data_IF_968821272958
#
_entry.id   IF_968821272958
#
_cell.length_a   1.000
_cell.length_b   1.000
_cell.length_c   1.000
_cell.angle_alpha   90.00
_cell.angle_beta   90.00
_cell.angle_gamma   90.00
#
_symmetry.space_group_name_H-M   'P 1'
#
loop_
_entity.id
_entity.type
_entity.pdbx_description
1 polymer ?
#
# COMPACT_ATOMS: atom_id res chain seq x y z
N UNK A 1 30.62 -5.46 -3.42
CA UNK A 1 30.13 -4.50 -2.92
C UNK A 1 28.59 -4.32 -2.05
N UNK A 2 28.64 -3.30 -1.54
CA UNK A 2 27.42 -3.34 -0.61
C UNK A 2 26.65 -2.28 -0.77
N UNK A 3 25.14 -2.62 -0.38
CA UNK A 3 23.80 -1.53 -1.17
C UNK A 3 23.20 -1.68 -0.05
N UNK A 4 22.60 -0.63 -0.14
CA UNK A 4 21.80 -0.27 0.93
C UNK A 4 20.45 0.26 0.30
N UNK A 5 19.08 -0.84 1.12
CA UNK A 5 17.52 -0.40 0.28
C UNK A 5 16.99 0.95 0.83
N UNK A 6 17.03 1.61 0.50
CA UNK A 6 16.16 2.64 1.52
C UNK A 6 14.49 2.70 1.01
N UNK A 7 13.35 1.92 0.95
CA UNK A 7 12.09 1.56 1.42
C UNK A 7 11.37 0.89 2.22
N UNK A 8 10.11 0.71 2.13
CA UNK A 8 9.22 0.02 2.82
C UNK A 8 9.11 -1.50 2.55
N UNK A 9 9.15 -2.48 3.56
CA UNK A 9 9.16 -4.12 3.32
C UNK A 9 8.09 -4.26 2.22
N UNK A 10 7.99 -5.39 1.25
CA UNK A 10 6.97 -5.98 0.67
C UNK A 10 6.18 -6.08 1.96
N UNK A 11 4.62 -6.09 1.93
CA UNK A 11 3.11 -6.39 2.45
C UNK A 11 3.39 -7.79 3.12
N UNK A 12 3.71 -8.37 2.03
CA UNK A 12 3.96 -9.95 2.48
C UNK A 12 5.28 -10.76 3.13
N UNK A 13 6.06 -9.94 2.71
CA UNK A 13 7.51 -10.21 3.26
C UNK A 13 7.47 -10.47 4.76
N UNK A 14 8.23 -11.53 5.40
CA UNK A 14 7.46 -12.09 6.73
C UNK A 14 9.00 -11.20 7.24
N UNK A 15 10.04 -11.34 6.51
CA UNK A 15 11.58 -11.00 7.40
C UNK A 15 12.27 -10.22 5.63
N UNK A 16 13.37 -9.56 5.95
CA UNK A 16 13.89 -9.03 4.81
C UNK A 16 14.40 -9.35 3.62
N UNK A 17 14.73 -11.14 4.03
CA UNK A 17 15.72 -11.99 2.87
C UNK A 17 14.07 -12.07 2.10
N UNK A 18 13.00 -11.76 2.69
CA UNK A 18 11.54 -12.20 1.45
C UNK A 18 11.64 -11.17 0.66
N UNK A 19 12.11 -10.04 1.00
CA UNK A 19 11.93 -8.89 -0.51
C UNK A 19 12.40 -9.34 -1.91
N UNK A 20 11.81 -9.45 -2.46
CA UNK A 20 12.14 -9.51 -4.13
C UNK A 20 13.58 -8.45 -4.58
N UNK A 21 13.61 -7.38 -4.00
CA UNK A 21 15.11 -6.77 -4.49
C UNK A 21 15.97 -7.42 -3.55
N UNK A 22 16.16 -7.71 -2.35
CA UNK A 22 17.15 -7.86 -1.63
C UNK A 22 17.68 -9.67 -2.14
N UNK A 23 16.79 -10.60 -3.09
CA UNK A 23 16.90 -11.16 -3.31
C UNK A 23 17.73 -11.53 -4.63
N UNK A 24 17.23 -10.60 -5.51
CA UNK A 24 18.08 -9.82 -6.50
C UNK A 24 19.27 -9.90 -6.89
N UNK A 25 19.14 -8.80 -5.69
CA UNK A 25 21.25 -8.15 -5.95
C UNK A 25 22.20 -9.46 -4.68
N UNK A 26 21.29 -10.18 -4.07
CA UNK A 26 21.95 -10.54 -3.41
C UNK A 26 22.50 -12.10 -4.13
N UNK A 27 21.39 -12.33 -5.26
CA UNK A 27 22.21 -13.47 -6.25
C UNK A 27 22.97 -12.87 -7.19
N UNK A 28 23.11 -11.61 -7.34
CA UNK A 28 24.21 -11.12 -8.26
C UNK A 28 25.36 -10.68 -7.46
N UNK A 29 25.41 -11.32 -6.29
CA UNK A 29 26.62 -10.99 -5.02
C UNK A 29 27.03 -9.80 -4.31
N UNK A 30 25.74 -8.90 -4.19
CA UNK A 30 25.98 -8.26 -3.15
C UNK A 30 25.32 -8.37 -2.08
N UNK A 31 26.22 -7.34 -1.35
CA UNK A 31 25.90 -8.24 0.64
C UNK A 31 24.81 -6.37 0.28
N UNK A 32 23.44 -6.87 1.41
CA UNK A 32 22.21 -5.91 0.88
C UNK A 32 21.74 -5.61 2.24
N UNK A 33 21.52 -4.66 2.57
CA UNK A 33 20.58 -4.60 3.92
C UNK A 33 19.20 -3.61 3.30
N UNK A 34 18.66 -4.10 4.01
CA UNK A 34 17.19 -3.24 3.53
C UNK A 34 16.71 -2.55 5.25
N UNK A 35 16.29 -0.78 4.67
CA UNK A 35 16.06 0.03 5.86
C UNK A 35 14.78 0.80 5.44
N UNK A 36 13.72 0.33 6.33
CA UNK A 36 12.19 0.77 6.23
C UNK A 36 12.34 2.15 6.46
N UNK A 37 12.19 2.94 5.72
CA UNK A 37 11.96 4.50 5.88
C UNK A 37 10.78 5.05 5.98
N UNK A 38 9.76 4.69 5.92
CA UNK A 38 8.41 5.02 6.49
C UNK A 38 7.80 3.85 6.98
N UNK A 39 6.98 4.29 8.41
CA UNK A 39 5.83 3.56 9.04
C UNK A 39 4.72 4.18 8.66
N UNK A 40 3.53 2.90 8.95
CA UNK A 40 2.15 3.44 9.10
C UNK A 40 1.09 3.46 10.12
N UNK A 41 0.47 4.58 9.90
CA UNK A 41 -0.59 4.40 10.77
C UNK A 41 -1.59 4.38 10.56
N UNK A 42 -2.89 3.26 11.36
CA UNK A 42 -4.26 2.89 10.50
C UNK A 42 -5.23 3.71 11.16
N UNK A 43 -5.48 4.18 10.42
CA UNK A 43 -6.76 5.25 10.85
C UNK A 43 -8.20 4.36 11.24
N UNK A 44 -8.36 3.36 12.18
CA UNK A 44 -9.53 2.47 12.37
C UNK A 44 -10.93 3.44 12.86
N UNK A 45 -10.22 4.42 13.34
CA UNK A 45 -11.81 5.46 14.23
C UNK A 45 -11.87 5.52 12.99
N UNK A 46 -11.74 6.53 12.13
CA UNK A 46 -12.57 6.91 10.63
C UNK A 46 -12.86 5.80 9.92
N UNK A 47 -12.73 4.64 10.11
CA UNK A 47 -13.61 3.55 9.35
C UNK A 47 -14.52 2.97 10.29
N UNK A 48 -15.18 3.38 11.54
CA UNK A 48 -15.43 2.22 12.03
C UNK A 48 -17.09 2.61 12.19
N UNK A 49 -17.52 3.92 11.55
CA UNK A 49 -18.72 4.36 10.93
C UNK A 49 -18.67 3.89 9.33
N UNK A 50 -17.83 3.22 8.69
CA UNK A 50 -18.08 2.43 7.58
C UNK A 50 -18.46 0.88 7.60
N UNK A 51 -18.77 0.32 9.13
CA UNK A 51 -19.57 -1.09 9.37
C UNK A 51 -20.45 -1.02 8.48
N UNK A 52 -21.38 -0.57 8.09
CA UNK A 52 -22.21 -0.60 7.23
C UNK A 52 -22.16 -0.58 5.49
N UNK A 53 -21.15 0.13 4.83
CA UNK A 53 -20.75 0.62 3.90
C UNK A 53 -21.89 0.42 2.61
N UNK A 54 -22.37 -1.29 2.59
CA UNK A 54 -23.04 -1.83 1.49
C UNK A 54 -24.37 -0.93 1.51
N UNK A 55 -24.81 -0.27 2.23
CA UNK A 55 -25.99 0.34 2.53
C UNK A 55 -26.09 2.10 1.79
N UNK A 56 -24.77 2.48 1.95
CA UNK A 56 -24.53 3.63 1.46
C UNK A 56 -23.75 3.57 0.66
N UNK A 57 -22.99 2.44 0.03
CA UNK A 57 -22.49 2.91 -1.19
C UNK A 57 -22.55 1.55 -2.28
N UNK A 58 -22.45 2.16 -3.68
CA UNK A 58 -22.33 0.77 -4.81
C UNK A 58 -21.26 -0.03 -4.83
N UNK A 59 -20.02 0.64 -4.73
CA UNK A 59 -18.88 -0.17 -4.67
C UNK A 59 -17.52 0.17 -3.41
N UNK A 60 -16.85 -0.61 -3.60
CA UNK A 60 -15.99 0.15 -2.91
C UNK A 60 -14.51 0.27 -3.63
N UNK A 61 -13.05 1.00 -3.55
CA UNK A 61 -12.30 0.79 -4.75
C UNK A 61 -10.78 1.09 -3.80
N UNK A 62 -9.92 -0.03 -4.11
CA UNK A 62 -8.48 0.20 -2.71
C UNK A 62 -7.52 0.91 -3.69
N UNK A 63 -6.84 1.83 -4.27
CA UNK A 63 -5.44 2.25 -4.50
C UNK A 63 -4.03 1.25 -3.88
N UNK A 64 -4.17 0.86 -2.71
CA UNK A 64 -3.24 0.71 -1.73
C UNK A 64 -3.41 -0.53 -1.15
N UNK A 65 -2.68 -1.72 -0.90
CA UNK A 65 -2.77 -3.14 -0.16
C UNK A 65 -3.07 -2.53 1.28
N UNK A 66 -2.37 -0.92 1.87
CA UNK A 66 -2.65 -0.45 3.01
C UNK A 66 -3.85 -0.25 3.01
N UNK A 67 -4.71 0.44 2.51
CA UNK A 67 -6.42 0.86 2.72
C UNK A 67 -6.76 -0.54 2.91
N UNK A 68 -6.49 -1.65 2.08
CA UNK A 68 -6.98 -3.22 2.50
C UNK A 68 -7.06 -3.51 4.01
N UNK A 69 -5.52 -3.20 4.34
CA UNK A 69 -5.39 -3.25 6.12
C UNK A 69 -6.15 -2.85 6.88
N UNK A 70 -6.47 -1.61 6.29
CA UNK A 70 -6.78 -0.36 7.59
C UNK A 70 -8.71 -1.39 8.14
N UNK A 71 -8.81 -1.35 6.71
CA UNK A 71 -10.05 -1.62 6.35
C UNK A 71 -10.50 -3.17 7.29
N UNK A 72 -9.85 -3.92 7.06
CA UNK A 72 -10.08 -5.76 7.69
C UNK A 72 -9.45 -5.03 9.47
N UNK A 73 -8.86 -4.67 9.72
CA UNK A 73 -8.25 -3.53 11.19
C UNK A 73 -9.36 -3.27 11.80
N UNK A 74 -10.36 -2.70 10.67
CA UNK A 74 -11.84 -1.59 11.26
C UNK A 74 -12.68 -2.84 11.31
N UNK A 75 -12.83 -4.11 10.88
CA UNK A 75 -13.51 -5.11 10.94
C UNK A 75 -14.37 -5.29 9.63
N UNK A 76 -13.85 -4.32 8.77
CA UNK A 76 -14.73 -4.40 7.49
C UNK A 76 -13.85 -5.29 5.85
N UNK A 77 -14.32 -7.13 6.79
CA UNK A 77 -14.42 -7.52 5.37
C UNK A 77 -15.07 -7.60 4.41
N UNK A 78 -14.55 -8.32 2.96
CA UNK A 78 -15.33 -8.43 1.77
C UNK A 78 -16.14 -9.51 1.78
N UNK A 79 -17.23 -9.31 0.81
CA UNK A 79 -18.17 -10.54 0.50
C UNK A 79 -17.91 -10.86 -1.34
N UNK A 80 -17.85 -11.85 -1.38
CA UNK A 80 -17.92 -11.95 -3.15
C UNK A 80 -18.77 -11.11 -4.59
N UNK A 81 -19.98 -10.65 -3.63
CA UNK A 81 -20.93 -10.26 -3.93
C UNK A 81 -20.54 -8.34 -4.17
N UNK A 82 -19.82 -7.95 -3.63
CA UNK A 82 -19.32 -6.75 -3.23
C UNK A 82 -18.64 -5.93 -4.91
N UNK A 83 -19.01 -5.26 -5.32
CA UNK A 83 -18.10 -4.61 -6.23
C UNK A 83 -16.98 -3.90 -5.67
N UNK A 84 -15.98 -4.33 -5.95
CA UNK A 84 -14.39 -4.40 -5.41
C UNK A 84 -13.87 -3.71 -6.93
N UNK A 85 -12.88 -2.44 -6.45
CA UNK A 85 -12.22 -2.16 -7.88
C UNK A 85 -10.43 -2.14 -6.93
N UNK A 86 -9.31 -2.67 -7.68
CA UNK A 86 -8.46 -2.72 -7.29
C UNK A 86 -7.11 -1.74 -8.09
N UNK A 87 -6.38 -1.09 -7.62
CA UNK A 87 -4.78 -0.65 -8.74
C UNK A 87 -3.70 -1.38 -8.16
N UNK A 88 -3.23 -2.30 -9.14
CA UNK A 88 -2.46 -3.69 -8.58
C UNK A 88 -2.08 -4.79 -8.38
N UNK A 89 -1.30 -5.42 -8.94
CA UNK A 89 -1.39 -6.98 -8.41
C UNK A 89 -1.63 -7.54 -7.06
N UNK A 90 -0.55 -6.11 -6.11
CA UNK A 90 -0.18 -6.39 -4.95
C UNK A 90 -2.02 -5.70 -4.10
N UNK A 91 -2.46 -4.89 -4.27
CA UNK A 91 -4.03 -4.38 -3.70
C UNK A 91 -4.63 -5.53 -3.88
N UNK A 92 -4.59 -6.63 -5.09
CA UNK A 92 -6.04 -7.24 -5.49
C UNK A 92 -5.44 -8.64 -4.42
N UNK A 93 -4.34 -9.21 -4.77
CA UNK A 93 -3.82 -10.15 -3.65
C UNK A 93 -4.45 -9.84 -2.11
N UNK A 94 -4.49 -8.63 -1.72
CA UNK A 94 -4.77 -8.28 -0.44
C UNK A 94 -6.24 -8.14 -0.10
N UNK A 95 -7.27 -7.48 -1.14
CA UNK A 95 -8.37 -7.62 -1.58
C UNK A 95 -9.32 -9.28 -1.67
N UNK A 96 -8.60 -10.04 -2.26
CA UNK A 96 -8.98 -11.14 -2.09
C UNK A 96 -8.78 -12.03 -0.72
N UNK A 97 -7.65 -11.84 0.47
CA UNK A 97 -7.24 -12.29 1.23
C UNK A 97 -8.51 -11.84 2.19
N UNK A 98 -8.63 -10.72 2.06
CA UNK A 98 -9.79 -9.81 2.98
C UNK A 98 -10.98 -10.39 2.43
N UNK A 99 -11.30 -11.16 1.70
CA UNK A 99 -12.87 -11.57 0.85
C UNK A 99 -13.66 -11.17 0.02
N UNK A 100 -13.06 -10.05 -0.50
CA UNK A 100 -13.50 -9.37 -2.08
C UNK A 100 -12.99 -10.37 -3.17
N UNK A 101 -14.24 -9.89 -4.29
CA UNK A 101 -13.68 -10.69 -5.77
C UNK A 101 -12.99 -9.05 -6.44
N UNK A 102 -11.90 -8.35 -6.17
CA UNK A 102 -11.36 -7.09 -6.84
C UNK A 102 -11.40 -7.35 -8.70
N UNK A 103 -12.01 -6.33 -8.73
CA UNK A 103 -11.87 -6.36 -10.77
C UNK A 103 -10.56 -4.76 -10.73
N UNK A 104 -10.17 -5.18 -12.44
CA UNK A 104 -9.49 -3.76 -12.46
C UNK A 104 -8.02 -3.76 -12.07
N UNK A 105 -7.66 -4.51 -11.54
CA UNK A 105 -6.31 -5.05 -11.11
C UNK A 105 -5.05 -4.74 -12.55
N UNK A 106 -5.18 -5.06 -13.27
CA UNK A 106 -4.33 -5.05 -14.77
C UNK A 106 -5.07 -3.51 -15.18
N UNK A 107 -5.54 -2.97 -14.62
CA UNK A 107 -5.72 -1.23 -15.64
C UNK A 107 -4.39 -0.42 -15.38
N UNK A 108 -3.43 -0.88 -14.92
CA UNK A 108 -2.21 -0.77 -14.54
C UNK A 108 -1.97 0.95 -13.78
N UNK A 109 -3.02 1.83 -14.16
CA UNK A 109 -3.26 3.20 -13.12
C UNK A 109 -4.42 3.47 -13.14
N UNK A 110 -4.67 4.51 -11.82
CA UNK A 110 -5.61 5.45 -11.52
C UNK A 110 -6.95 6.04 -12.70
N UNK A 111 -6.37 6.29 -13.99
CA UNK A 111 -6.82 6.69 -14.93
C UNK A 111 -7.47 5.90 -15.74
N UNK A 112 -7.10 4.56 -16.11
CA UNK A 112 -7.39 3.66 -16.90
C UNK A 112 -8.52 2.69 -16.05
N UNK A 113 -8.24 2.93 -14.42
CA UNK A 113 -9.22 2.21 -13.66
C UNK A 113 -10.64 2.55 -13.79
N UNK A 114 -10.37 4.10 -13.28
CA UNK A 114 -11.37 4.93 -13.49
C UNK A 114 -12.17 5.05 -14.93
N UNK A 115 -11.68 5.19 -15.90
CA UNK A 115 -12.31 5.23 -17.41
C UNK A 115 -12.67 3.04 -17.58
N UNK A 116 -12.07 2.36 -17.05
CA UNK A 116 -12.59 1.27 -16.92
C UNK A 116 -14.02 1.11 -16.03
N UNK A 117 -14.03 1.66 -15.00
CA UNK A 117 -15.25 1.41 -14.06
C UNK A 117 -16.48 2.61 -14.66
N UNK A 118 -16.14 3.45 -15.38
CA UNK A 118 -17.21 4.08 -15.93
C UNK A 118 -17.71 3.41 -17.66
N UNK A 119 -16.86 2.42 -17.83
CA UNK A 119 -17.28 1.87 -19.19
C UNK A 119 -18.22 0.98 -19.03
N UNK A 120 -17.87 -0.30 -17.74
CA UNK A 120 -18.31 -1.09 -17.74
C UNK A 120 -19.64 -1.02 -16.38
N UNK A 121 -19.22 -0.35 -15.81
CA UNK A 121 -20.17 -0.95 -14.37
C UNK A 121 -20.94 0.63 -14.10
N UNK A 122 -20.74 1.75 -14.80
CA UNK A 122 -21.59 3.32 -14.18
C UNK A 122 -22.99 3.07 -13.85
N UNK A 123 -24.04 2.10 -14.59
CA UNK A 123 -25.18 2.21 -14.37
C UNK A 123 -25.30 1.26 -13.34
N UNK A 124 -24.46 0.91 -12.78
CA UNK A 124 -24.21 0.21 -11.29
C UNK A 124 -23.91 1.15 -10.39
N UNK A 125 -23.73 2.30 -10.04
CA UNK A 125 -23.41 3.57 -9.42
C UNK A 125 -24.05 4.25 -9.41
N UNK A 126 -24.86 4.39 -9.02
CA UNK A 126 -26.18 4.54 -8.03
C UNK A 126 -25.88 5.51 -7.29
N UNK A 127 -24.92 4.94 -6.03
CA UNK A 127 -24.58 5.62 -4.52
C UNK A 127 -23.41 6.12 -4.60
N UNK A 128 -22.87 6.82 -3.73
CA UNK A 128 -21.74 7.13 -3.51
C UNK A 128 -20.54 5.97 -3.91
N UNK A 129 -19.34 6.24 -3.96
CA UNK A 129 -18.34 5.49 -4.03
C UNK A 129 -17.19 5.17 -2.91
N UNK A 130 -17.18 4.03 -2.30
CA UNK A 130 -16.61 4.29 -0.87
C UNK A 130 -15.30 3.96 -1.48
N UNK A 131 -14.45 4.91 -0.91
CA UNK A 131 -12.58 5.31 -1.34
C UNK A 131 -11.51 5.16 -0.27
N UNK A 132 -11.23 4.31 0.44
CA UNK A 132 -10.24 4.10 1.57
C UNK A 132 -9.09 4.40 1.12
N UNK A 133 -8.41 5.56 1.32
CA UNK A 133 -7.27 5.68 0.84
C UNK A 133 -6.44 6.64 1.71
N UNK A 134 -5.03 6.47 1.23
CA UNK A 134 -3.30 6.91 2.64
C UNK A 134 -4.23 8.78 2.47
N UNK A 135 -3.41 9.26 3.74
CA UNK A 135 -3.60 10.63 3.93
C UNK A 135 -2.93 11.56 2.62
N UNK A 136 -1.75 11.16 2.68
CA UNK A 136 -1.66 11.48 1.22
C UNK A 136 -1.36 10.60 0.40
N UNK A 137 -2.79 11.15 -1.30
CA UNK A 137 -3.19 10.22 -2.14
C UNK A 137 -3.08 11.24 -3.29
N UNK A 138 -2.87 10.34 -4.43
CA UNK A 138 -3.13 11.25 -5.89
C UNK A 138 -4.84 11.45 -6.27
N UNK A 139 -5.15 12.30 -6.14
CA UNK A 139 -6.65 12.53 -6.33
C UNK A 139 -7.28 12.35 -7.70
N UNK A 140 -6.16 11.59 -8.76
CA UNK A 140 -6.58 11.46 -9.81
C UNK A 140 -7.57 10.29 -10.43
N UNK A 141 -8.10 8.92 -9.63
CA UNK A 141 -9.28 8.47 -9.50
C UNK A 141 -10.72 9.17 -9.12
N UNK A 142 -10.41 9.66 -8.09
CA UNK A 142 -11.53 10.62 -7.61
C UNK A 142 -12.00 11.70 -8.86
N UNK A 143 -11.29 11.86 -8.94
CA UNK A 143 -11.58 13.77 -9.95
C UNK A 143 -11.64 12.82 -11.08
N UNK A 144 -11.07 12.01 -11.60
CA UNK A 144 -12.32 11.47 -12.78
C UNK A 144 -13.73 10.66 -13.50
N UNK A 145 -13.61 9.97 -11.83
CA UNK A 145 -15.11 9.22 -11.38
C UNK A 145 -15.90 10.91 -11.27
N UNK A 146 -15.97 11.75 -10.45
CA UNK A 146 -16.46 13.39 -10.03
C UNK A 146 -17.12 14.02 -11.36
N UNK A 147 -15.76 13.86 -12.31
CA UNK A 147 -16.30 14.83 -13.45
C UNK A 147 -17.35 13.82 -14.51
N UNK A 148 -17.40 12.60 -14.39
CA UNK A 148 -18.54 12.36 -14.89
C UNK A 148 -19.62 12.15 -14.13
N UNK A 149 -19.47 12.77 -12.89
CA UNK A 149 -21.13 12.68 -11.84
C UNK A 149 -21.10 11.91 -11.33
N UNK A 150 -20.04 10.54 -10.63
CA UNK A 150 -20.14 10.16 -9.81
C UNK A 150 -19.45 10.47 -8.54
N UNK A 151 -20.22 10.39 -7.38
CA UNK A 151 -19.56 10.94 -6.16
C UNK A 151 -18.89 10.04 -5.42
N UNK A 152 -18.25 10.62 -5.06
CA UNK A 152 -16.60 9.72 -4.48
C UNK A 152 -16.96 10.20 -2.92
N UNK A 153 -16.93 9.01 -1.86
CA UNK A 153 -16.97 9.05 -0.47
C UNK A 153 -15.46 8.70 0.05
N UNK A 154 -14.11 10.09 -0.41
CA UNK A 154 -12.83 9.39 0.18
C UNK A 154 -12.49 9.76 1.91
N UNK A 155 -12.20 8.33 2.21
CA UNK A 155 -11.43 8.38 3.43
C UNK A 155 -10.96 8.22 3.74
N UNK A 156 -10.04 8.72 4.55
CA UNK A 156 -8.44 8.79 5.18
C UNK A 156 -8.21 6.92 6.33
N UNK A 157 -7.73 6.27 5.41
CA UNK A 157 -7.90 5.05 6.12
C UNK A 157 -6.62 4.54 6.63
N UNK A 158 -5.44 5.47 5.90
CA UNK A 158 -4.21 5.22 6.92
C UNK A 158 -3.02 6.29 6.43
N UNK A 159 -1.98 6.77 7.54
CA UNK A 159 -1.13 8.12 7.27
C UNK A 159 0.15 7.28 7.12
N UNK A 160 1.02 8.08 6.17
CA UNK A 160 2.33 7.34 5.97
C UNK A 160 3.15 8.37 6.67
N UNK A 161 4.18 7.69 7.74
CA UNK A 161 5.24 8.64 8.95
C UNK A 161 6.13 8.14 8.79
N UNK A 162 6.97 9.01 9.11
CA UNK A 162 8.94 8.34 9.51
C UNK A 162 8.91 7.55 9.96
N UNK A 163 9.82 6.60 9.03
CA UNK A 163 10.45 5.68 10.86
C UNK A 163 11.39 6.20 11.68
N UNK A 164 10.82 6.60 12.79
CA UNK A 164 11.76 7.03 13.33
C UNK A 164 13.23 6.18 14.33
N UNK A 165 13.18 5.17 13.49
CA UNK A 165 14.63 4.45 13.91
C UNK A 165 15.56 4.11 12.45
N UNK A 166 15.18 5.13 11.38
CA UNK A 166 15.59 5.08 10.39
C UNK A 166 17.25 5.49 10.55
N UNK A 167 17.19 6.88 11.16
CA UNK A 167 18.63 7.25 11.24
C UNK A 167 19.47 6.58 11.95
N UNK A 168 19.05 6.00 13.42
CA UNK A 168 19.71 5.20 14.24
C UNK A 168 20.44 3.63 13.39
N UNK A 169 19.41 3.40 12.29
CA UNK A 169 19.75 2.02 11.70
C UNK A 169 20.87 2.91 10.54
N UNK A 170 20.44 3.66 10.20
CA UNK A 170 21.51 4.10 8.93
C UNK A 170 22.93 4.12 10.10
N UNK A 171 22.77 4.93 10.89
CA UNK A 171 24.32 5.28 11.11
C UNK A 171 25.06 4.27 11.66
N UNK A 172 24.14 2.95 11.80
CA UNK A 172 25.00 1.94 12.36
C UNK A 172 25.77 1.38 11.12
N UNK A 173 24.55 1.30 10.11
CA UNK A 173 24.80 0.47 8.86
C UNK A 173 26.24 1.50 8.22
N UNK A 174 26.62 2.69 8.38
CA UNK A 174 27.61 3.29 7.84
C UNK A 174 29.05 3.00 8.51
N UNK A 175 28.69 3.18 9.90
CA UNK A 175 29.55 2.62 10.73
C UNK A 175 30.58 1.12 10.96
N UNK A 176 29.02 0.14 10.45
CA UNK A 176 29.82 -1.32 10.52
C UNK A 176 30.86 -1.24 9.17
N UNK A 177 30.52 -0.78 8.27
CA UNK A 177 30.95 -0.61 6.60
C UNK A 177 31.83 -0.33 7.06
N UNK A 178 32.68 0.77 7.64
CA UNK A 178 34.05 1.44 7.58
C UNK A 178 35.06 0.62 8.60
N UNK A 179 34.57 -0.34 9.09
CA UNK A 179 35.61 -0.80 10.29
C UNK A 179 35.71 -2.12 9.60
N UNK A 180 35.41 -2.58 8.11
CA UNK A 180 36.18 -3.72 7.22
C UNK A 180 37.35 -3.40 6.47
N UNK A 181 37.91 -2.09 6.31
CA UNK A 181 38.93 -1.39 5.64
C UNK A 181 40.10 -0.86 6.31
N UNK A 182 40.97 -2.14 6.99
CA UNK A 182 42.53 -2.01 7.22
C UNK A 182 42.64 -1.86 8.40
N UNK A 183 43.90 -3.01 8.96
CA UNK A 183 44.79 -2.71 10.26
C UNK A 183 45.06 -1.57 10.03
N UNK A 184 44.67 -1.29 11.53
CA UNK A 184 45.20 0.01 12.27
C UNK A 184 45.49 -0.55 13.64
N UNK A 185 47.17 -1.05 13.94
CA UNK A 185 47.66 -1.16 14.95
C UNK A 185 47.73 -0.47 16.01
N UNK A 186 47.08 -0.90 17.17
CA UNK A 186 46.91 0.50 18.33
C UNK A 186 48.45 0.00 19.11
N UNK A 187 49.13 0.36 19.34
CA UNK A 187 50.24 0.36 20.36
C UNK A 187 49.85 1.62 21.43
N UNK A 188 50.48 0.84 22.37
CA UNK A 188 50.08 1.06 24.00
C UNK A 188 50.50 2.33 24.37
#
# INVERSE_FOLDING_TARGET
MYVVLLKSAGENATSISDDPYVQILKKSGFTVDLLETLDFEYNISNLAEYKNWRNNHSCIIFSSPRSVIACVKAGLTGNENDLCFVVGPSTELQAKKAGFLPKGAESGDAEKLASFILKHFASKLDKPIFFPCGQVHRDTLPKVLENEGKKVNIITAYSSVENTQLHEKLRLNLCVSSSFSGTATVTF
#
